data_IF_247090074167
#
_entry.id   IF_247090074167
#
_cell.length_a   1.000
_cell.length_b   1.000
_cell.length_c   1.000
_cell.angle_alpha   90.00
_cell.angle_beta   90.00
_cell.angle_gamma   90.00
#
_symmetry.space_group_name_H-M   'P 1'
#
loop_
_entity.id
_entity.type
_entity.pdbx_description
1 polymer ?
#
# COMPACT_ATOMS: atom_id res chain seq x y z
N UNK A 1 -20.15 -29.07 -8.51
CA UNK A 1 -19.21 -28.61 -7.60
C UNK A 1 -17.57 -28.89 -8.22
N UNK A 2 -17.50 -30.10 -8.19
CA UNK A 2 -16.14 -30.71 -8.72
C UNK A 2 -15.34 -30.27 -9.78
N UNK A 3 -16.43 -30.07 -10.88
CA UNK A 3 -16.41 -29.74 -12.34
C UNK A 3 -15.76 -28.20 -12.65
N UNK A 4 -16.60 -27.73 -11.73
CA UNK A 4 -16.21 -26.34 -11.55
C UNK A 4 -14.90 -25.63 -10.87
N UNK A 5 -14.43 -26.50 -10.05
CA UNK A 5 -13.39 -26.36 -9.34
C UNK A 5 -11.64 -26.49 -10.08
N UNK A 6 -12.13 -27.82 -11.14
CA UNK A 6 -11.47 -28.26 -12.16
C UNK A 6 -10.86 -26.62 -12.98
N UNK A 7 -11.68 -26.48 -13.58
CA UNK A 7 -11.29 -25.27 -14.66
C UNK A 7 -10.81 -24.24 -13.93
N UNK A 8 -10.95 -23.96 -12.73
CA UNK A 8 -10.42 -22.93 -11.98
C UNK A 8 -8.68 -23.19 -11.65
N UNK A 9 -8.77 -24.59 -11.22
CA UNK A 9 -7.36 -25.36 -10.41
C UNK A 9 -6.49 -25.17 -11.75
N UNK A 10 -7.29 -25.14 -13.14
CA UNK A 10 -6.51 -25.02 -14.49
C UNK A 10 -5.78 -23.77 -14.93
N UNK A 11 -6.80 -22.65 -14.96
CA UNK A 11 -6.39 -21.23 -15.08
C UNK A 11 -5.41 -20.91 -13.68
N UNK A 12 -5.38 -21.60 -12.59
CA UNK A 12 -4.30 -21.14 -11.77
C UNK A 12 -3.04 -21.67 -11.75
N UNK A 13 -2.76 -23.40 -12.21
CA UNK A 13 -1.80 -24.15 -12.65
C UNK A 13 -0.93 -23.01 -14.15
N UNK A 14 -2.20 -22.35 -15.06
CA UNK A 14 -1.06 -21.45 -15.99
C UNK A 14 -0.35 -20.42 -16.09
N UNK A 15 -0.96 -20.15 -14.67
CA UNK A 15 -0.13 -18.86 -13.91
C UNK A 15 1.14 -19.31 -12.78
N UNK A 16 0.87 -20.02 -12.34
CA UNK A 16 1.77 -20.65 -11.01
C UNK A 16 2.43 -21.33 -11.32
N UNK A 17 2.36 -22.54 -12.25
CA UNK A 17 3.34 -23.85 -12.23
C UNK A 17 5.01 -23.58 -13.06
N UNK A 18 6.07 -23.42 -12.76
CA UNK A 18 7.40 -23.00 -12.53
C UNK A 18 7.41 -24.25 -14.00
N UNK A 19 6.99 -25.63 -13.81
CA UNK A 19 7.10 -26.61 -15.35
C UNK A 19 6.81 -26.63 -16.29
N UNK A 20 5.76 -25.68 -16.74
CA UNK A 20 5.24 -25.32 -17.62
C UNK A 20 6.53 -25.07 -18.65
N UNK A 21 6.65 -25.74 -20.10
CA UNK A 21 7.27 -25.48 -20.77
C UNK A 21 6.91 -24.70 -22.02
N UNK A 22 8.17 -24.59 -22.62
CA UNK A 22 8.02 -23.38 -23.93
C UNK A 22 6.63 -23.89 -25.04
N UNK A 23 6.72 -25.18 -25.43
CA UNK A 23 5.27 -25.92 -25.88
C UNK A 23 4.27 -25.02 -25.16
N UNK A 24 3.94 -25.45 -24.05
CA UNK A 24 2.82 -25.14 -23.31
C UNK A 24 2.72 -23.64 -23.26
N UNK A 25 3.72 -22.62 -23.62
CA UNK A 25 3.32 -21.56 -23.37
C UNK A 25 2.67 -21.03 -24.80
N UNK A 26 3.57 -21.72 -25.81
CA UNK A 26 3.49 -21.74 -27.33
C UNK A 26 1.92 -21.40 -28.01
N UNK A 27 1.08 -22.01 -27.63
CA UNK A 27 -0.27 -22.37 -28.07
C UNK A 27 -1.51 -21.02 -27.53
N UNK A 28 -1.10 -20.74 -26.31
CA UNK A 28 -1.38 -19.46 -25.88
C UNK A 28 -0.49 -18.09 -26.16
N UNK A 29 0.44 -18.11 -26.73
CA UNK A 29 0.65 -16.68 -27.14
C UNK A 29 0.81 -16.62 -29.00
N UNK A 30 0.86 -17.55 -29.48
CA UNK A 30 0.62 -17.99 -30.81
C UNK A 30 -0.33 -18.87 -31.64
N UNK A 31 -0.67 -18.29 -32.80
CA UNK A 31 -1.86 -19.75 -33.26
C UNK A 31 -3.57 -19.04 -33.19
N UNK A 32 -4.30 -19.84 -34.07
CA UNK A 32 -5.47 -19.07 -34.06
C UNK A 32 -6.22 -19.67 -33.00
N UNK A 33 -5.79 -20.78 -31.43
CA UNK A 33 -6.07 -20.36 -30.25
C UNK A 33 -6.04 -19.12 -29.18
N UNK A 34 -4.68 -18.23 -30.12
CA UNK A 34 -4.23 -17.57 -28.97
C UNK A 34 -5.38 -16.10 -28.82
N UNK A 35 -5.95 -15.68 -27.63
CA UNK A 35 -6.89 -14.58 -27.16
C UNK A 35 -5.46 -13.78 -26.36
N UNK A 36 -6.33 -12.57 -25.65
CA UNK A 36 -5.67 -11.52 -25.39
C UNK A 36 -5.55 -12.33 -23.87
N UNK A 37 -6.30 -12.54 -23.13
CA UNK A 37 -6.75 -13.36 -21.76
C UNK A 37 -5.58 -14.88 -21.99
N UNK A 38 -5.14 -15.15 -22.73
CA UNK A 38 -4.34 -16.65 -22.82
C UNK A 38 -2.81 -15.86 -23.02
N UNK A 39 -2.78 -14.77 -23.37
CA UNK A 39 -1.35 -13.71 -23.58
C UNK A 39 -1.01 -13.14 -22.35
N UNK A 40 -2.15 -13.09 -21.53
CA UNK A 40 -2.18 -12.25 -19.79
C UNK A 40 -1.43 -13.63 -19.42
N UNK A 41 -2.33 -14.58 -19.17
CA UNK A 41 -1.69 -16.06 -18.47
C UNK A 41 -0.10 -15.83 -18.71
N UNK A 42 0.59 -16.27 -19.79
CA UNK A 42 1.91 -16.12 -20.06
C UNK A 42 2.77 -14.63 -19.36
N UNK A 43 2.21 -13.46 -19.47
CA UNK A 43 3.13 -12.62 -19.09
C UNK A 43 2.62 -12.68 -17.53
N UNK A 44 2.09 -13.33 -16.76
CA UNK A 44 1.89 -13.38 -15.21
C UNK A 44 2.22 -14.52 -15.08
N UNK A 45 2.66 -15.67 -15.69
CA UNK A 45 3.40 -16.64 -15.78
C UNK A 45 4.93 -16.21 -16.16
N UNK A 46 5.24 -15.77 -16.77
CA UNK A 46 6.79 -15.10 -16.52
C UNK A 46 6.76 -14.05 -15.24
N UNK A 47 5.91 -13.30 -15.03
CA UNK A 47 5.92 -12.42 -13.25
C UNK A 47 6.37 -13.45 -11.96
N UNK A 48 5.54 -14.32 -12.31
CA UNK A 48 5.30 -15.34 -11.24
C UNK A 48 6.04 -16.40 -11.38
N UNK A 49 6.36 -16.90 -11.75
CA UNK A 49 7.44 -18.40 -12.38
C UNK A 49 8.69 -17.59 -12.11
N UNK A 50 9.02 -16.88 -12.69
CA UNK A 50 10.51 -16.58 -13.50
C UNK A 50 10.80 -15.04 -12.59
N UNK A 51 10.12 -14.43 -12.05
CA UNK A 51 10.80 -13.21 -11.28
C UNK A 51 9.77 -12.99 -9.98
N UNK A 52 9.43 -14.32 -9.59
CA UNK A 52 9.01 -14.04 -8.27
C UNK A 52 8.15 -13.17 -7.86
N UNK A 53 7.15 -12.59 -8.45
CA UNK A 53 6.08 -11.71 -8.47
C UNK A 53 5.19 -12.32 -7.76
N UNK A 54 4.29 -12.06 -7.32
CA UNK A 54 3.04 -12.38 -6.65
C UNK A 54 2.37 -11.60 -7.68
N UNK A 55 0.90 -11.67 -7.94
CA UNK A 55 -0.18 -11.62 -9.03
C UNK A 55 -1.32 -11.24 -8.22
N UNK A 56 -1.88 -10.42 -8.13
CA UNK A 56 -3.16 -9.92 -7.56
C UNK A 56 -4.28 -9.10 -8.11
N UNK A 57 -5.09 -8.73 -7.38
CA UNK A 57 -6.15 -7.77 -8.40
C UNK A 57 -7.04 -8.60 -9.17
N UNK A 58 -7.48 -7.22 -10.04
CA UNK A 58 -8.56 -7.72 -11.75
C UNK A 58 -8.40 -9.12 -12.31
N UNK A 59 -7.42 -8.75 -12.47
CA UNK A 59 -7.18 -10.39 -13.19
C UNK A 59 -7.47 -12.01 -12.39
N UNK A 60 -6.94 -11.99 -11.37
CA UNK A 60 -7.12 -13.08 -10.65
C UNK A 60 -8.73 -13.15 -10.79
N UNK A 61 -9.64 -12.00 -10.03
CA UNK A 61 -10.90 -12.29 -9.64
C UNK A 61 -11.50 -12.01 -11.09
N UNK A 62 -11.49 -11.43 -12.18
CA UNK A 62 -12.05 -11.82 -13.28
C UNK A 62 -12.02 -12.67 -14.98
N UNK A 63 -10.71 -13.24 -14.49
CA UNK A 63 -10.60 -14.03 -15.40
C UNK A 63 -10.36 -15.67 -14.78
N UNK A 64 -9.36 -15.44 -13.68
CA UNK A 64 -8.56 -16.83 -13.26
C UNK A 64 -10.26 -17.01 -12.78
N UNK A 65 -10.85 -16.71 -11.67
CA UNK A 65 -12.17 -17.14 -10.81
C UNK A 65 -13.14 -16.93 -11.50
N UNK A 66 -13.48 -16.00 -12.26
CA UNK A 66 -14.99 -15.51 -12.55
C UNK A 66 -15.48 -15.94 -14.32
N UNK A 67 -13.54 -16.11 -14.57
CA UNK A 67 -13.87 -16.26 -16.40
C UNK A 67 -14.46 -15.36 -17.22
N UNK A 68 -14.36 -13.93 -17.18
CA UNK A 68 -15.30 -12.90 -17.26
C UNK A 68 -14.03 -12.43 -18.58
N UNK A 69 -14.82 -12.22 -19.78
CA UNK A 69 -14.43 -11.68 -20.77
C UNK A 69 -15.14 -10.90 -21.41
N UNK A 70 -15.34 -9.41 -21.71
CA UNK A 70 -15.55 -7.91 -22.06
C UNK A 70 -15.15 -7.11 -22.80
N UNK A 71 -15.16 -7.16 -23.93
CA UNK A 71 -14.95 -5.73 -24.71
C UNK A 71 -15.67 -4.31 -25.05
N UNK A 72 -15.26 -3.18 -25.49
CA UNK A 72 -16.26 -2.59 -26.23
C UNK A 72 -17.09 -2.86 -27.40
N UNK A 73 -17.97 -2.67 -27.62
CA UNK A 73 -18.72 -3.18 -28.91
C UNK A 73 -17.84 -2.98 -30.75
N UNK A 74 -16.60 -2.18 -30.19
CA UNK A 74 -15.56 -2.22 -32.04
C UNK A 74 -14.82 -3.50 -31.51
N UNK A 75 -14.81 -3.71 -32.60
CA UNK A 75 -14.09 -4.97 -33.11
C UNK A 75 -12.33 -4.32 -33.03
N UNK A 76 -12.26 -3.07 -33.30
CA UNK A 76 -10.73 -2.45 -33.41
C UNK A 76 -10.01 -2.71 -31.69
N UNK A 77 -9.35 -3.43 -31.50
CA UNK A 77 -8.27 -3.30 -30.25
C UNK A 77 -7.96 -2.09 -29.62
N UNK A 78 -8.03 -0.99 -30.87
CA UNK A 78 -7.16 0.23 -30.69
C UNK A 78 -8.79 1.05 -29.78
N UNK A 79 -9.25 0.83 -29.76
CA UNK A 79 -10.36 1.27 -29.32
C UNK A 79 -11.10 1.21 -27.48
N UNK A 80 -10.16 0.01 -27.34
CA UNK A 80 -9.90 -0.38 -26.14
C UNK A 80 -8.66 0.69 -24.96
N UNK A 81 -8.38 1.35 -25.64
CA UNK A 81 -6.83 1.95 -25.04
C UNK A 81 -7.48 3.71 -24.82
N UNK A 82 -7.43 3.63 -23.30
CA UNK A 82 -7.38 5.43 -22.66
C UNK A 82 -5.99 5.58 -22.37
N UNK A 83 -5.73 7.32 -22.30
CA UNK A 83 -4.71 7.86 -21.46
C UNK A 83 -4.87 8.75 -20.67
N UNK A 84 -3.96 8.45 -19.41
CA UNK A 84 -4.18 9.02 -18.32
C UNK A 84 -3.01 9.68 -18.43
N UNK A 85 -3.08 10.88 -17.74
CA UNK A 85 -1.73 11.92 -17.29
C UNK A 85 -1.02 11.07 -16.05
N UNK A 86 0.12 11.12 -15.98
CA UNK A 86 0.80 11.06 -14.33
C UNK A 86 1.36 12.07 -13.60
N UNK A 87 2.01 11.63 -12.67
CA UNK A 87 2.56 12.52 -11.98
C UNK A 87 3.55 13.65 -12.52
N UNK A 88 4.07 12.92 -13.63
CA UNK A 88 5.65 13.42 -14.71
C UNK A 88 5.23 14.51 -15.40
N UNK A 89 3.60 14.44 -15.78
CA UNK A 89 2.70 15.12 -16.73
C UNK A 89 3.13 14.09 -18.32
N UNK A 90 3.14 13.24 -18.22
CA UNK A 90 3.75 11.96 -18.67
C UNK A 90 2.15 11.47 -19.51
N UNK A 91 1.66 10.99 -20.67
CA UNK A 91 0.51 10.35 -21.34
C UNK A 91 0.87 9.15 -20.81
N UNK A 92 0.30 8.47 -20.16
CA UNK A 92 0.48 6.58 -19.99
C UNK A 92 -1.13 6.12 -20.38
N UNK A 93 -0.60 4.74 -20.88
CA UNK A 93 -1.91 4.08 -21.34
C UNK A 93 -2.67 3.57 -20.18
N UNK A 94 -3.85 3.06 -20.46
CA UNK A 94 -4.77 2.25 -19.82
C UNK A 94 -5.61 1.33 -20.31
N UNK A 95 -6.62 0.76 -19.72
CA UNK A 95 -7.62 0.34 -20.62
C UNK A 95 -9.09 0.84 -20.31
N UNK A 96 -9.66 1.05 -21.52
CA UNK A 96 -10.79 1.38 -21.25
C UNK A 96 -11.82 0.53 -20.13
N UNK A 97 -12.19 0.78 -18.89
CA UNK A 97 -13.39 0.78 -17.39
C UNK A 97 -14.24 -0.31 -17.82
N UNK A 98 -14.84 -0.96 -19.72
CA UNK A 98 -15.29 -1.67 -20.05
C UNK A 98 -14.93 -3.32 -20.60
N UNK A 99 -13.55 -3.03 -20.59
CA UNK A 99 -12.75 -4.24 -20.68
C UNK A 99 -12.49 -4.83 -19.29
N UNK A 100 -12.19 -6.21 -19.66
CA UNK A 100 -12.18 -7.53 -18.95
C UNK A 100 -12.29 -8.42 -19.16
N UNK A 101 -10.83 -9.22 -18.93
CA UNK A 101 -10.12 -8.61 -17.59
C UNK A 101 -9.34 -6.97 -18.14
N UNK A 102 -9.23 -5.93 -16.92
CA UNK A 102 -8.46 -4.83 -17.81
C UNK A 102 -6.60 -5.32 -17.61
N UNK A 103 -6.26 -5.46 -17.02
CA UNK A 103 -5.02 -5.59 -16.47
C UNK A 103 -4.40 -6.59 -15.62
N UNK A 104 -2.88 -6.64 -15.71
CA UNK A 104 -2.24 -7.43 -14.67
C UNK A 104 -1.83 -6.53 -13.75
N UNK A 105 -1.98 -7.30 -12.28
CA UNK A 105 -0.91 -6.50 -10.76
C UNK A 105 0.05 -7.14 -10.43
N UNK A 106 1.08 -6.80 -10.43
CA UNK A 106 1.80 -7.75 -9.64
C UNK A 106 3.08 -7.09 -8.41
N UNK A 107 2.92 -7.55 -7.44
CA UNK A 107 4.06 -7.09 -6.40
C UNK A 107 5.23 -7.76 -6.49
N UNK A 108 6.12 -6.82 -6.98
CA UNK A 108 7.66 -7.41 -6.98
C UNK A 108 8.20 -7.72 -5.93
N UNK A 109 9.28 -9.04 -5.83
CA UNK A 109 9.50 -9.52 -4.77
C UNK A 109 11.00 -8.52 -3.95
N UNK A 110 10.56 -8.80 -2.44
CA UNK A 110 11.50 -8.29 -1.76
C UNK A 110 12.96 -8.50 -1.01
N UNK A 111 12.86 -9.45 -1.77
CA UNK A 111 14.30 -10.40 -1.67
C UNK A 111 15.37 -9.95 -2.86
N UNK A 112 14.71 -9.84 -3.76
CA UNK A 112 15.43 -9.75 -5.02
C UNK A 112 15.56 -7.99 -5.79
N UNK A 113 16.25 -7.38 -6.69
CA UNK A 113 16.31 -6.66 -7.53
C UNK A 113 15.51 -7.29 -8.42
N UNK A 114 14.31 -6.49 -8.79
CA UNK A 114 14.10 -6.72 -10.11
C UNK A 114 14.55 -5.99 -11.49
N UNK A 115 14.40 -6.99 -12.69
CA UNK A 115 15.57 -6.32 -13.71
C UNK A 115 14.37 -5.79 -14.55
N UNK A 116 13.66 -5.15 -15.34
CA UNK A 116 12.87 -4.58 -16.13
C UNK A 116 13.51 -4.80 -17.16
N UNK A 117 14.65 -4.68 -17.69
CA UNK A 117 14.88 -4.76 -19.37
C UNK A 117 14.90 -6.41 -19.48
N UNK A 118 15.51 -7.30 -18.62
CA UNK A 118 15.38 -8.80 -18.37
C UNK A 118 13.94 -9.24 -18.62
N UNK A 119 13.22 -8.54 -18.08
CA UNK A 119 11.54 -8.92 -17.90
C UNK A 119 10.77 -8.58 -19.46
N UNK A 120 11.28 -7.58 -20.09
CA UNK A 120 11.01 -7.21 -21.53
C UNK A 120 11.47 -8.41 -22.33
N UNK A 121 12.82 -8.76 -22.08
CA UNK A 121 13.31 -9.38 -23.05
C UNK A 121 12.91 -11.45 -22.69
N UNK A 122 12.18 -11.52 -21.76
CA UNK A 122 11.51 -12.61 -21.32
C UNK A 122 10.07 -12.41 -22.09
N UNK A 123 9.43 -11.78 -21.90
CA UNK A 123 8.10 -11.22 -22.93
C UNK A 123 8.73 -11.60 -24.34
N UNK A 124 9.48 -10.55 -24.73
CA UNK A 124 9.89 -10.96 -26.30
C UNK A 124 10.11 -12.40 -26.99
N UNK A 125 10.65 -13.24 -26.08
CA UNK A 125 11.33 -14.70 -26.53
C UNK A 125 9.94 -15.62 -26.73
N UNK A 126 8.71 -14.87 -26.29
CA UNK A 126 7.27 -15.34 -27.11
C UNK A 126 6.42 -14.60 -27.68
N UNK A 127 7.25 -13.55 -28.64
CA UNK A 127 6.34 -12.64 -29.33
C UNK A 127 5.71 -12.03 -28.79
N UNK A 128 5.88 -11.06 -27.44
CA UNK A 128 4.81 -10.45 -26.52
C UNK A 128 5.69 -8.91 -26.52
N UNK A 129 5.07 -8.19 -27.25
CA UNK A 129 5.69 -6.74 -26.85
C UNK A 129 5.25 -6.24 -26.01
N UNK A 130 6.59 -4.68 -25.13
CA UNK A 130 5.94 -4.34 -24.26
C UNK A 130 6.46 -2.68 -24.37
N UNK A 131 6.06 -1.92 -24.03
CA UNK A 131 6.45 -0.54 -23.38
C UNK A 131 6.40 -0.37 -22.08
N UNK A 132 7.71 -0.05 -21.30
CA UNK A 132 7.46 0.40 -19.81
C UNK A 132 7.64 1.84 -19.86
N UNK A 133 6.65 2.52 -18.89
CA UNK A 133 6.60 3.56 -18.38
C UNK A 133 7.25 3.40 -16.97
N UNK A 134 7.31 4.29 -15.91
CA UNK A 134 8.40 4.48 -14.71
C UNK A 134 7.57 5.09 -13.79
N UNK A 135 6.51 4.59 -12.79
CA UNK A 135 6.71 5.70 -11.83
C UNK A 135 7.49 5.42 -10.83
N UNK A 136 7.17 6.57 -9.43
CA UNK A 136 8.12 6.28 -8.16
C UNK A 136 7.68 5.04 -7.73
N UNK A 137 6.63 4.62 -7.79
CA UNK A 137 5.97 3.56 -6.73
C UNK A 137 5.60 2.04 -7.77
N UNK A 138 5.95 2.00 -8.87
CA UNK A 138 5.76 1.31 -9.48
C UNK A 138 6.05 1.15 -11.16
N UNK A 139 6.44 -0.17 -11.78
CA UNK A 139 6.56 0.31 -13.25
C UNK A 139 4.83 -0.16 -14.07
N UNK A 140 4.63 0.48 -15.25
CA UNK A 140 3.45 0.68 -15.62
C UNK A 140 3.77 -0.41 -17.70
N UNK A 141 3.79 -1.35 -17.92
CA UNK A 141 4.02 -2.09 -18.76
C UNK A 141 2.93 -1.96 -19.94
N UNK A 142 3.16 -1.23 -21.14
CA UNK A 142 2.09 -1.46 -21.66
C UNK A 142 2.24 -2.40 -23.05
N UNK A 143 1.07 -3.87 -22.97
CA UNK A 143 1.72 -4.61 -23.74
C UNK A 143 0.86 -4.86 -24.83
N UNK A 144 1.21 -5.76 -25.98
CA UNK A 144 0.42 -5.66 -27.28
C UNK A 144 -0.09 -4.84 -28.21
N UNK A 145 -0.23 -3.78 -28.18
CA UNK A 145 -0.27 -2.61 -29.12
C UNK A 145 -0.57 -2.76 -30.38
N UNK A 146 -1.52 -2.35 -31.15
CA UNK A 146 -1.51 -2.98 -32.04
C UNK A 146 -1.40 -4.45 -32.74
N UNK A 147 -1.70 -5.15 -31.81
CA UNK A 147 -1.67 -6.62 -31.99
C UNK A 147 -2.96 -6.88 -32.01
N UNK A 148 -3.41 -8.24 -32.87
CA UNK A 148 -4.55 -9.20 -32.99
C UNK A 148 -5.49 -9.22 -31.94
N UNK A 149 -4.64 -9.84 -30.89
CA UNK A 149 -5.27 -9.75 -29.50
C UNK A 149 -5.75 -8.98 -28.68
N UNK A 150 -5.18 -7.94 -29.38
CA UNK A 150 -5.63 -6.93 -28.52
C UNK A 150 -4.61 -6.41 -27.32
N UNK A 151 -4.83 -4.78 -26.65
CA UNK A 151 -3.75 -4.86 -25.85
C UNK A 151 -4.47 -4.70 -24.42
N UNK A 152 -3.05 -4.69 -23.44
CA UNK A 152 -3.54 -5.03 -21.93
C UNK A 152 -2.18 -3.68 -21.29
N UNK A 153 -2.34 -3.89 -19.87
CA UNK A 153 -1.77 -3.37 -19.05
C UNK A 153 -1.21 -4.03 -18.16
N UNK A 154 0.23 -4.13 -17.61
CA UNK A 154 0.90 -4.32 -16.12
C UNK A 154 1.04 -3.69 -15.34
N UNK A 155 0.33 -3.34 -14.32
CA UNK A 155 1.37 -2.61 -12.97
C UNK A 155 2.73 -3.70 -12.37
N UNK A 156 3.59 -3.23 -12.21
CA UNK A 156 4.77 -3.86 -11.59
C UNK A 156 4.98 -2.95 -10.24
N UNK A 157 4.38 -3.30 -9.20
CA UNK A 157 4.04 -2.40 -7.66
C UNK A 157 5.06 -2.90 -7.11
N UNK A 158 5.98 -1.91 -6.54
CA UNK A 158 7.67 -1.25 -5.78
C UNK A 158 6.99 -2.19 -4.24
N UNK A 159 8.52 -3.10 -3.57
CA UNK A 159 7.67 -4.14 -2.75
C UNK A 159 7.83 -2.69 -1.70
N UNK A 160 8.18 -1.82 -1.22
CA UNK A 160 8.15 -0.56 -0.20
C UNK A 160 6.49 0.02 -0.44
N UNK A 161 5.78 -0.11 -0.95
CA UNK A 161 4.39 0.39 -1.53
C UNK A 161 3.27 -0.32 -0.81
N UNK A 162 3.64 -1.74 -0.62
CA UNK A 162 2.82 -2.53 -0.14
C UNK A 162 1.58 -2.34 1.01
N UNK A 163 2.69 -1.82 1.88
CA UNK A 163 1.71 -1.53 3.19
C UNK A 163 0.65 -0.18 2.63
N UNK A 164 0.75 0.69 1.82
CA UNK A 164 -0.43 1.42 1.40
C UNK A 164 -0.99 0.82 0.29
N UNK A 165 -1.11 0.14 -0.20
CA UNK A 165 -1.74 -0.88 -1.06
C UNK A 165 -2.54 -1.69 -0.41
N UNK A 166 -2.71 -2.12 0.86
CA UNK A 166 -2.65 -3.60 1.45
C UNK A 166 -4.44 -3.08 2.23
N UNK A 167 -4.64 -1.95 1.74
CA UNK A 167 -6.41 -1.14 1.98
C UNK A 167 -6.91 -2.69 0.55
N UNK A 168 -7.85 -3.28 1.02
CA UNK A 168 -8.67 -4.22 0.11
C UNK A 168 -9.98 -3.03 0.04
N UNK A 169 -10.44 -2.98 -1.01
CA UNK A 169 -11.72 -1.96 -1.19
C UNK A 169 -13.16 -3.07 -1.11
N UNK A 170 -12.81 -4.20 -1.95
CA UNK A 170 -13.92 -5.35 -2.01
C UNK A 170 -13.09 -6.46 -1.86
N UNK A 171 -13.81 -7.95 -0.88
CA UNK A 171 -13.91 -8.76 -0.65
C UNK A 171 -12.76 -10.04 -2.14
N UNK A 172 -14.24 -9.36 -3.36
CA UNK A 172 -13.67 -10.20 -4.82
C UNK A 172 -12.03 -9.68 -5.22
N UNK A 173 -11.74 -8.70 -4.63
CA UNK A 173 -10.44 -8.06 -4.71
C UNK A 173 -9.33 -8.68 -3.97
N UNK A 174 -9.20 -9.48 -2.76
CA UNK A 174 -8.51 -10.44 -1.90
C UNK A 174 -7.96 -11.58 -2.29
N UNK A 175 -7.86 -11.86 -3.65
CA UNK A 175 -7.34 -12.93 -4.10
C UNK A 175 -5.63 -12.34 -4.56
N UNK A 176 -5.15 -13.67 -3.98
CA UNK A 176 -3.45 -13.10 -4.77
C UNK A 176 -3.35 -14.93 -5.30
N UNK A 177 -2.07 -14.95 -6.29
CA UNK A 177 -1.08 -16.20 -6.70
C UNK A 177 0.02 -16.30 -6.43
N UNK A 178 0.40 -17.28 -6.43
CA UNK A 178 1.83 -17.49 -5.99
C UNK A 178 2.57 -18.57 -6.69
N UNK A 179 3.69 -18.48 -7.21
CA UNK A 179 4.84 -19.49 -7.65
C UNK A 179 4.63 -20.79 -6.87
N UNK A 180 4.32 -22.22 -7.35
CA UNK A 180 4.13 -23.39 -6.94
C UNK A 180 3.01 -23.78 -6.25
N UNK A 181 2.26 -22.86 -5.97
CA UNK A 181 0.65 -23.06 -5.72
C UNK A 181 -0.04 -23.64 -6.64
N UNK A 182 -0.23 -24.26 -7.55
CA UNK A 182 -0.53 -24.60 -8.96
C UNK A 182 -2.01 -24.89 -8.79
N UNK A 183 -2.83 -25.15 -7.83
CA UNK A 183 -4.10 -25.39 -7.27
C UNK A 183 -5.28 -24.30 -6.23
N UNK A 184 -4.08 -23.64 -5.56
CA UNK A 184 -4.73 -23.04 -4.22
C UNK A 184 -4.73 -21.46 -4.76
N UNK A 185 -5.26 -20.79 -4.36
CA UNK A 185 -5.67 -19.99 -4.16
C UNK A 185 -5.43 -18.77 -2.88
N UNK A 186 -4.20 -18.15 -2.55
CA UNK A 186 -4.23 -17.32 -1.39
C UNK A 186 -4.91 -16.12 -1.32
N UNK A 187 -5.35 -15.37 -0.16
CA UNK A 187 -5.62 -14.07 0.58
C UNK A 187 -4.90 -13.54 0.72
N UNK A 188 -4.85 -12.19 0.29
CA UNK A 188 -3.67 -11.19 0.44
C UNK A 188 -3.91 -10.86 2.14
N UNK A 189 -4.92 -10.36 3.02
CA UNK A 189 -5.70 -10.50 4.06
C UNK A 189 -6.22 -11.38 4.34
N UNK A 190 -6.42 -12.04 5.64
CA UNK A 190 -7.19 -13.05 6.24
C UNK A 190 -8.04 -12.26 6.89
N UNK A 191 -9.40 -12.57 6.93
CA UNK A 191 -10.61 -11.59 7.61
C UNK A 191 -11.27 -12.53 8.11
N UNK A 192 -10.61 -13.30 9.33
CA UNK A 192 -11.24 -14.09 10.28
C UNK A 192 -11.54 -13.64 11.50
N UNK A 193 -11.54 -12.06 11.39
CA UNK A 193 -11.87 -11.54 13.23
C UNK A 193 -12.99 -11.13 13.41
N UNK A 194 -14.10 -11.16 14.38
CA UNK A 194 -15.24 -10.83 14.73
C UNK A 194 -15.01 -9.26 14.65
N UNK A 195 -16.49 -8.68 13.85
CA UNK A 195 -17.44 -9.50 14.00
C UNK A 195 -17.69 -9.91 12.43
N UNK A 196 -16.65 -9.67 11.48
CA UNK A 196 -16.50 -10.11 10.06
C UNK A 196 -15.93 -11.81 9.89
N UNK A 197 -16.16 -12.04 9.29
CA UNK A 197 -15.46 -13.50 9.11
C UNK A 197 -15.93 -13.76 7.59
N UNK A 198 -14.75 -13.97 6.27
CA UNK A 198 -15.15 -14.33 4.68
C UNK A 198 -14.07 -14.87 4.56
N UNK A 199 -14.28 -16.34 4.59
CA UNK A 199 -14.03 -17.46 4.02
C UNK A 199 -13.95 -17.56 2.55
N UNK A 200 -12.82 -18.01 1.92
CA UNK A 200 -11.76 -18.23 0.42
C UNK A 200 -13.21 -18.14 -0.76
N UNK A 201 -13.90 -19.58 -0.27
CA UNK A 201 -15.33 -19.94 -0.85
C UNK A 201 -16.49 -19.06 -0.91
N UNK A 202 -16.52 -18.14 -0.02
CA UNK A 202 -17.83 -17.31 -0.03
C UNK A 202 -16.98 -16.37 -1.07
N UNK A 203 -15.84 -15.61 -1.47
CA UNK A 203 -15.20 -15.43 -1.69
C UNK A 203 -15.41 -15.68 -3.85
N UNK A 204 -15.52 -17.03 -3.66
CA UNK A 204 -15.01 -17.81 -5.12
C UNK A 204 -16.66 -17.70 -5.33
N UNK A 205 -17.55 -17.77 -4.80
CA UNK A 205 -19.03 -17.97 -4.97
C UNK A 205 -18.98 -16.05 -4.82
N UNK A 206 -19.25 -15.64 -4.71
CA UNK A 206 -19.09 -13.84 -4.69
C UNK A 206 -18.99 -13.75 -6.06
N UNK A 207 -17.61 -13.98 -6.60
CA UNK A 207 -16.81 -13.66 -7.68
C UNK A 207 -17.91 -14.03 -8.64
N UNK A 208 -18.11 -15.83 -8.73
CA UNK A 208 -18.76 -16.14 -9.61
C UNK A 208 -20.15 -15.74 -10.04
N UNK A 209 -20.84 -15.30 -8.82
CA UNK A 209 -22.52 -14.92 -8.93
C UNK A 209 -22.03 -13.08 -9.38
N UNK A 210 -21.15 -12.42 -9.92
CA UNK A 210 -20.78 -11.20 -9.93
C UNK A 210 -21.71 -9.85 -8.25
N UNK A 211 -20.70 -10.44 -7.26
CA UNK A 211 -21.64 -10.04 -5.93
C UNK A 211 -20.69 -9.10 -5.48
N UNK A 212 -20.30 -8.43 -4.51
CA UNK A 212 -19.12 -7.83 -3.62
C UNK A 212 -19.72 -7.44 -2.59
N UNK A 213 -18.89 -7.85 -1.54
CA UNK A 213 -18.59 -6.31 -0.32
C UNK A 213 -18.09 -5.73 -0.43
N UNK A 214 -18.30 -4.34 -0.04
CA UNK A 214 -17.31 -3.63 0.58
C UNK A 214 -16.29 -2.97 2.05
N UNK A 215 -15.01 -3.49 1.49
CA UNK A 215 -14.86 -3.75 2.78
C UNK A 215 -13.56 -2.26 3.49
N UNK A 216 -13.62 -1.44 3.10
CA UNK A 216 -13.65 -0.12 3.51
C UNK A 216 -14.47 0.72 3.64
N UNK A 217 -14.41 1.96 4.44
CA UNK A 217 -15.52 3.11 4.52
C UNK A 217 -15.44 3.69 3.10
N UNK A 218 -16.98 4.04 2.89
CA UNK A 218 -16.96 4.83 1.86
C UNK A 218 -16.50 6.47 1.48
N UNK A 219 -15.57 6.34 0.94
CA UNK A 219 -14.82 7.77 0.70
C UNK A 219 -15.28 8.56 -1.26
N UNK A 220 -14.28 9.07 -1.09
CA UNK A 220 -15.42 9.69 -3.06
C UNK A 220 -14.64 8.37 -3.98
N UNK A 221 -13.29 7.88 -3.42
CA UNK A 221 -12.84 7.00 -4.49
C UNK A 221 -12.85 5.87 -4.11
N UNK A 222 -13.62 5.25 -3.30
CA UNK A 222 -14.38 3.90 -3.01
C UNK A 222 -15.78 3.85 -4.28
N UNK A 223 -16.76 5.56 -3.72
CA UNK A 223 -17.72 5.71 -4.62
C UNK A 223 -17.53 5.37 -6.23
N UNK A 224 -16.71 6.11 -6.72
CA UNK A 224 -16.39 5.91 -8.25
C UNK A 224 -15.93 4.57 -8.09
N UNK A 225 -15.30 3.60 -7.56
CA UNK A 225 -15.21 2.23 -7.76
C UNK A 225 -15.95 1.37 -7.67
N UNK A 226 -17.06 1.27 -6.68
CA UNK A 226 -18.46 0.81 -6.41
C UNK A 226 -19.15 1.08 -7.65
N UNK A 227 -19.46 2.33 -8.43
CA UNK A 227 -20.18 2.43 -9.49
C UNK A 227 -19.36 2.28 -10.75
N UNK A 228 -18.08 1.90 -11.04
CA UNK A 228 -17.84 1.32 -11.74
C UNK A 228 -17.71 -0.21 -11.89
N UNK A 229 -17.48 -0.57 -10.49
CA UNK A 229 -18.55 -2.73 -10.56
C UNK A 229 -19.53 -2.80 -10.81
N UNK A 230 -20.76 -1.52 -10.32
CA UNK A 230 -21.85 -1.85 -10.24
C UNK A 230 -22.24 -1.69 -11.64
N UNK A 231 -22.82 -0.24 -12.15
CA UNK A 231 -23.26 0.22 -13.55
C UNK A 231 -22.06 0.18 -14.75
N UNK A 232 -20.79 -0.40 -14.71
CA UNK A 232 -19.97 -0.52 -15.76
C UNK A 232 -20.11 -2.38 -16.47
N UNK A 233 -19.68 -3.12 -14.88
CA UNK A 233 -18.86 -4.23 -14.90
C UNK A 233 -20.36 -5.01 -14.46
N UNK A 234 -21.72 -4.43 -14.17
CA UNK A 234 -22.90 -5.18 -13.50
C UNK A 234 -22.67 -6.09 -12.41
N UNK A 235 -21.83 -5.98 -11.71
CA UNK A 235 -22.02 -6.55 -10.08
C UNK A 235 -22.79 -6.17 -9.52
N UNK A 236 -23.43 -6.87 -7.96
CA UNK A 236 -24.55 -6.37 -7.30
C UNK A 236 -23.36 -6.44 -5.67
N UNK A 237 -23.49 -5.08 -5.02
CA UNK A 237 -23.07 -4.94 -4.25
C UNK A 237 -23.97 -5.76 -2.91
N UNK A 238 -23.15 -6.22 -1.73
CA UNK A 238 -24.08 -6.93 -0.40
C UNK A 238 -23.87 -6.21 0.59
N UNK A 239 -24.80 -6.54 1.46
CA UNK A 239 -24.87 -5.59 2.98
C UNK A 239 -24.05 -4.43 2.71
N UNK A 240 -23.66 -4.17 4.29
CA UNK A 240 -23.47 -2.30 4.27
C UNK A 240 -21.55 -2.59 4.06
N UNK A 241 -20.96 -1.92 3.83
CA UNK A 241 -19.77 -1.83 3.85
C UNK A 241 -19.17 -1.93 5.47
N UNK A 242 -18.07 -3.03 5.34
CA UNK A 242 -17.49 -3.29 6.86
C UNK A 242 -16.24 -2.82 6.62
N UNK A 243 -15.62 -2.10 7.70
CA UNK A 243 -14.34 -1.52 7.67
C UNK A 243 -13.70 -2.49 8.39
N UNK A 244 -13.30 -3.22 7.36
CA UNK A 244 -11.84 -4.44 7.91
C UNK A 244 -10.93 -3.59 7.36
N UNK A 245 -10.19 -3.78 9.08
CA UNK A 245 -8.47 -3.41 9.01
C UNK A 245 -8.05 -4.62 9.11
N UNK A 246 -7.13 -4.82 8.41
CA UNK A 246 -6.00 -6.29 8.79
C UNK A 246 -5.49 -6.02 9.95
N UNK A 247 -5.04 -7.19 10.84
CA UNK A 247 -4.30 -6.66 11.77
C UNK A 247 -3.04 -6.63 10.58
N UNK A 248 -1.86 -5.91 11.49
CA UNK A 248 -0.63 -5.64 10.86
C UNK A 248 -0.05 -7.60 11.10
N UNK A 249 0.78 -8.01 10.16
CA UNK A 249 1.91 -8.69 10.06
C UNK A 249 2.24 -9.23 11.38
N UNK A 250 2.68 -10.29 11.64
CA UNK A 250 3.26 -11.13 12.65
C UNK A 250 3.80 -9.92 14.14
N UNK A 251 3.45 -9.87 14.89
CA UNK A 251 4.08 -9.32 16.30
C UNK A 251 5.20 -9.20 16.00
N UNK A 252 6.41 -7.97 16.05
CA UNK A 252 7.47 -7.59 16.30
C UNK A 252 7.31 -6.97 17.42
N UNK A 253 6.97 -7.06 18.77
CA UNK A 253 6.50 -6.58 19.62
C UNK A 253 7.94 -5.92 19.82
N UNK A 254 7.72 -4.41 19.87
CA UNK A 254 8.69 -3.26 20.80
C UNK A 254 9.40 -3.64 21.34
N UNK A 255 10.77 -4.30 21.15
CA UNK A 255 11.54 -3.89 22.85
C UNK A 255 12.07 -2.80 22.91
N UNK A 256 11.60 -2.49 24.36
CA UNK A 256 11.97 -1.30 24.93
C UNK A 256 13.25 -1.56 25.70
N UNK A 257 14.04 -0.68 25.33
CA UNK A 257 15.60 -0.57 26.13
C UNK A 257 15.86 0.69 27.03
N UNK A 258 15.50 0.76 28.30
CA UNK A 258 16.29 1.66 28.63
C UNK A 258 17.20 2.53 28.85
N UNK A 259 17.77 3.57 28.16
CA UNK A 259 18.69 4.17 28.36
C UNK A 259 18.88 5.41 29.47
N UNK A 260 20.47 4.84 29.71
CA UNK A 260 21.40 5.72 30.87
C UNK A 260 21.27 6.55 30.63
N UNK A 261 21.03 7.69 32.17
CA UNK A 261 20.80 9.33 32.24
C UNK A 261 21.95 9.80 31.65
N UNK A 262 23.17 9.75 32.11
CA UNK A 262 24.30 9.70 31.38
C UNK A 262 24.52 9.59 29.90
N UNK A 263 23.63 8.83 28.80
CA UNK A 263 23.89 9.08 27.53
C UNK A 263 23.62 10.58 26.94
N UNK A 264 24.51 10.57 25.81
CA UNK A 264 24.11 11.45 24.84
C UNK A 264 22.86 11.84 24.68
N UNK A 265 22.10 10.36 24.11
CA UNK A 265 20.66 10.99 23.45
C UNK A 265 19.62 11.38 24.57
N UNK A 266 19.76 10.84 26.16
CA UNK A 266 19.27 11.39 27.12
C UNK A 266 19.73 12.73 27.68
N UNK A 267 20.65 13.23 27.84
CA UNK A 267 21.01 14.60 27.99
C UNK A 267 20.85 15.54 27.16
N UNK A 268 20.93 15.12 25.63
CA UNK A 268 19.74 16.29 24.91
C UNK A 268 18.39 16.06 24.72
N UNK A 269 17.39 14.95 24.44
CA UNK A 269 16.06 14.94 24.92
C UNK A 269 15.49 15.92 26.26
N UNK A 270 16.48 15.67 27.45
CA UNK A 270 16.73 16.06 28.82
C UNK A 270 16.69 18.16 28.66
N UNK A 271 17.70 18.36 27.75
CA UNK A 271 17.58 19.81 28.14
C UNK A 271 16.63 20.13 26.88
N UNK A 272 16.17 19.81 25.77
CA UNK A 272 14.93 19.97 24.58
C UNK A 272 13.84 20.26 25.32
N UNK A 273 13.27 19.18 26.56
CA UNK A 273 12.22 19.08 27.07
C UNK A 273 12.44 19.81 28.48
N UNK A 274 12.98 20.28 28.84
CA UNK A 274 13.14 21.01 30.51
C UNK A 274 11.98 22.32 30.26
N UNK A 275 11.71 22.86 29.25
CA UNK A 275 11.27 23.85 28.35
C UNK A 275 9.59 23.78 28.59
N UNK A 276 9.29 22.45 29.12
CA UNK A 276 8.12 22.16 29.11
C UNK A 276 7.15 22.91 30.45
N UNK A 277 7.94 22.23 31.58
CA UNK A 277 7.59 23.31 33.08
C UNK A 277 8.92 23.19 33.67
N UNK A 278 8.91 23.93 34.77
CA UNK A 278 9.83 24.29 36.32
C UNK A 278 10.05 23.07 36.76
N UNK A 279 8.91 22.16 36.97
CA UNK A 279 9.00 21.18 37.59
C UNK A 279 9.05 20.02 36.78
N UNK A 280 9.44 19.91 36.09
CA UNK A 280 9.93 18.96 34.79
C UNK A 280 10.67 17.95 35.37
N UNK A 281 10.44 16.96 35.41
CA UNK A 281 11.66 15.67 35.70
C UNK A 281 11.08 14.67 34.95
N UNK A 282 12.54 14.41 34.04
CA UNK A 282 12.11 12.83 33.46
C UNK A 282 12.41 11.69 34.41
N UNK A 283 11.36 10.53 34.54
CA UNK A 283 11.41 9.39 35.55
C UNK A 283 12.15 8.29 34.35
N UNK A 284 11.79 8.22 33.23
CA UNK A 284 12.99 7.14 32.46
C UNK A 284 12.84 7.23 30.46
N UNK A 285 13.89 7.07 30.00
CA UNK A 285 13.77 6.52 28.38
C UNK A 285 13.83 5.48 28.07
N UNK A 286 13.24 5.22 27.19
CA UNK A 286 12.99 3.91 26.93
C UNK A 286 13.70 4.06 25.41
N UNK A 287 14.76 3.73 25.13
CA UNK A 287 14.62 3.37 23.26
C UNK A 287 14.14 1.74 22.37
N UNK A 288 13.35 2.30 21.78
CA UNK A 288 12.37 1.70 21.17
C UNK A 288 13.14 0.79 19.76
N UNK A 289 12.85 -0.58 20.00
CA UNK A 289 13.56 -1.40 18.78
C UNK A 289 12.25 -1.88 18.47
N UNK A 290 12.06 -1.95 16.97
CA UNK A 290 11.02 -2.39 16.43
C UNK A 290 11.49 -3.21 15.04
N UNK A 291 12.05 -3.77 14.60
CA UNK A 291 12.63 -4.16 13.44
C UNK A 291 11.66 -4.11 12.14
N UNK A 292 10.26 -4.02 12.49
CA UNK A 292 9.38 -4.27 11.48
C UNK A 292 9.22 -2.97 10.90
N UNK A 293 9.24 -1.84 12.34
CA UNK A 293 9.03 -0.21 11.97
C UNK A 293 10.11 0.22 11.23
N UNK A 294 11.28 -0.41 11.54
CA UNK A 294 12.61 0.04 11.38
C UNK A 294 13.00 -0.34 9.47
N UNK A 295 12.77 -1.19 9.21
CA UNK A 295 12.68 -1.80 7.91
C UNK A 295 11.75 -1.15 6.80
N UNK A 296 10.26 -0.58 7.38
CA UNK A 296 9.77 0.06 6.57
C UNK A 296 10.18 1.37 6.48
N UNK A 297 10.36 1.91 7.34
CA UNK A 297 11.03 3.24 8.13
C UNK A 297 12.01 3.62 6.48
N UNK A 298 13.59 2.63 6.92
CA UNK A 298 14.46 2.77 6.06
C UNK A 298 14.55 2.44 4.62
N UNK A 299 13.59 1.95 4.27
CA UNK A 299 12.49 2.06 2.65
C UNK A 299 12.34 3.07 2.47
N UNK A 300 11.43 3.95 3.00
CA UNK A 300 11.14 5.12 3.27
C UNK A 300 12.11 6.05 3.12
N UNK A 301 12.62 5.97 3.77
CA UNK A 301 14.17 7.09 4.04
C UNK A 301 14.88 7.05 2.39
N UNK A 302 15.27 6.20 1.98
CA UNK A 302 15.56 5.35 0.74
C UNK A 302 14.90 6.38 -0.56
N UNK A 303 13.68 5.97 -0.39
CA UNK A 303 12.77 6.21 -1.58
C UNK A 303 12.44 8.13 -1.02
N UNK A 304 12.50 8.66 -0.16
CA UNK A 304 12.05 10.01 -0.09
C UNK A 304 13.19 10.88 -0.33
N UNK A 305 14.72 10.07 0.10
CA UNK A 305 16.01 10.78 -0.12
C UNK A 305 16.39 10.73 -1.54
N UNK A 306 16.09 9.85 -2.93
CA UNK A 306 16.08 9.55 -4.32
C UNK A 306 15.25 11.30 -4.67
N UNK A 307 13.73 11.40 -3.78
CA UNK A 307 13.07 12.86 -4.54
C UNK A 307 13.57 13.33 -4.24
N UNK A 308 14.10 13.63 -3.45
CA UNK A 308 14.90 14.74 -2.85
C UNK A 308 16.07 15.73 -3.63
N UNK A 309 16.05 16.77 -3.62
CA UNK A 309 17.21 17.51 -4.02
C UNK A 309 18.66 16.95 -2.44
N UNK A 310 19.68 16.40 -3.46
CA UNK A 310 21.07 15.94 -2.93
C UNK A 310 20.76 14.74 -2.04
N UNK A 311 19.92 13.96 -2.64
CA UNK A 311 19.56 12.78 -1.38
C UNK A 311 19.60 12.61 -0.05
N UNK A 312 18.86 13.97 0.36
CA UNK A 312 18.59 14.13 1.24
C UNK A 312 17.22 13.91 1.81
N UNK A 313 16.75 12.80 2.47
CA UNK A 313 14.83 12.92 2.73
C UNK A 313 14.85 14.03 4.07
N UNK A 314 15.54 14.77 4.66
CA UNK A 314 15.30 15.57 5.62
C UNK A 314 14.88 15.14 6.73
N UNK A 315 15.59 14.39 7.34
CA UNK A 315 15.27 13.75 8.52
C UNK A 315 14.99 14.35 9.77
N UNK A 316 14.17 14.48 11.03
CA UNK A 316 14.00 15.52 11.54
C UNK A 316 13.62 14.39 13.19
N UNK A 317 14.36 15.48 14.04
CA UNK A 317 13.93 14.49 15.46
C UNK A 317 12.80 15.00 15.88
N UNK A 318 11.41 14.79 16.08
CA UNK A 318 10.14 15.55 16.45
C UNK A 318 9.65 14.77 17.70
N UNK A 319 8.87 15.75 18.34
CA UNK A 319 8.18 15.02 19.39
C UNK A 319 6.42 15.19 19.19
N UNK A 320 6.04 13.50 19.87
CA UNK A 320 4.62 13.47 19.31
C UNK A 320 4.01 13.25 20.90
N UNK A 321 2.63 13.51 21.24
CA UNK A 321 2.41 13.19 22.84
C UNK A 321 0.57 12.71 22.24
N UNK A 322 0.24 11.69 23.17
CA UNK A 322 -0.63 11.38 22.74
C UNK A 322 -1.12 10.57 24.06
N UNK A 323 -2.82 10.02 24.10
CA UNK A 323 -3.41 9.14 24.84
C UNK A 323 -2.59 7.99 25.75
N UNK A 324 -2.87 7.57 26.86
CA UNK A 324 -2.51 6.26 27.05
C UNK A 324 -2.81 5.52 26.30
N UNK A 325 -3.77 4.78 25.63
CA UNK A 325 -4.58 4.22 24.89
C UNK A 325 -3.65 4.18 23.65
N UNK A 326 -3.01 5.26 23.24
CA UNK A 326 -2.29 5.60 21.97
C UNK A 326 -0.78 4.84 22.55
N UNK A 327 -0.40 4.92 23.11
CA UNK A 327 0.78 4.72 23.66
C UNK A 327 1.26 3.07 23.41
N UNK A 328 0.23 2.36 23.53
CA UNK A 328 0.51 1.08 22.87
C UNK A 328 0.37 0.88 21.49
N UNK A 329 -0.63 1.80 20.92
CA UNK A 329 -1.15 1.39 19.33
C UNK A 329 0.56 2.22 18.89
N UNK A 330 1.07 3.08 18.94
CA UNK A 330 2.35 3.83 18.49
C UNK A 330 3.80 2.80 18.46
N UNK A 331 3.91 2.05 19.91
CA UNK A 331 4.84 1.19 19.93
C UNK A 331 4.87 -0.03 19.16
N UNK A 332 3.51 -0.59 18.99
CA UNK A 332 3.06 -1.87 18.14
C UNK A 332 3.60 -1.70 17.33
N UNK A 333 2.64 -0.49 16.81
CA UNK A 333 2.02 0.02 15.21
C UNK A 333 2.49 0.62 13.99
N UNK A 334 3.47 2.00 15.01
CA UNK A 334 3.92 3.14 14.69
C UNK A 334 2.67 3.85 14.15
N UNK A 335 3.26 5.08 13.62
CA UNK A 335 2.08 6.05 12.85
C UNK A 335 1.63 5.65 11.36
N UNK A 336 0.51 4.80 12.18
CA UNK A 336 -0.83 4.32 11.34
C UNK A 336 -1.69 4.73 10.87
N UNK A 337 -1.55 5.36 9.52
CA UNK A 337 -2.80 6.21 9.30
C UNK A 337 -4.21 5.90 9.73
N UNK A 338 -4.62 4.55 10.05
CA UNK A 338 -6.02 4.68 10.56
C UNK A 338 -6.58 5.11 11.55
N UNK A 339 -5.12 5.53 12.51
CA UNK A 339 -5.62 6.10 13.66
C UNK A 339 -5.57 7.45 13.70
N UNK A 340 -4.97 8.09 12.27
CA UNK A 340 -4.60 9.79 11.86
C UNK A 340 -5.83 10.48 12.53
N UNK A 341 -5.95 11.67 13.08
CA UNK A 341 -6.91 12.58 13.94
C UNK A 341 -7.28 13.05 12.34
N UNK A 342 -8.73 12.71 12.14
CA UNK A 342 -9.47 13.53 10.82
C UNK A 342 -9.73 14.76 10.62
N UNK A 343 -10.10 15.11 12.46
CA UNK A 343 -9.99 16.39 12.61
C UNK A 343 -8.81 17.51 12.73
N UNK A 344 -7.74 17.22 12.39
CA UNK A 344 -6.11 17.69 12.72
C UNK A 344 -6.21 19.42 11.20
N UNK A 345 -5.92 20.16 12.30
CA UNK A 345 -6.05 21.47 11.36
C UNK A 345 -5.18 21.43 9.98
N UNK A 346 -4.49 20.39 9.31
CA UNK A 346 -3.54 20.37 8.22
C UNK A 346 -4.30 19.32 7.93
N UNK A 347 -5.43 18.22 8.22
CA UNK A 347 -6.02 17.16 7.93
C UNK A 347 -5.63 16.00 8.45
N UNK A 348 -5.91 15.22 7.53
CA UNK A 348 -5.64 13.57 8.25
C UNK A 348 -4.55 12.97 8.19
N UNK A 349 -3.33 13.09 8.86
CA UNK A 349 -2.00 13.22 9.20
C UNK A 349 -1.46 12.62 10.51
N UNK A 350 -0.70 12.18 10.69
CA UNK A 350 0.43 12.01 12.12
C UNK A 350 1.36 13.70 12.36
N UNK A 351 0.71 14.06 13.97
CA UNK A 351 1.22 15.57 13.61
C UNK A 351 2.44 15.61 14.45
N UNK A 352 3.58 15.82 14.47
CA UNK A 352 4.54 16.06 15.39
C UNK A 352 5.02 17.62 15.52
N UNK A 353 6.04 17.95 16.54
CA UNK A 353 6.02 19.16 16.94
C UNK A 353 7.65 19.55 17.16
N UNK A 354 8.31 20.50 16.83
CA UNK A 354 10.11 20.53 17.52
C UNK A 354 9.99 20.97 18.65
N UNK A 355 8.68 21.88 19.05
CA UNK A 355 8.90 22.27 20.19
C UNK A 355 7.98 21.18 21.37
N UNK A 356 8.57 21.05 22.59
CA UNK A 356 7.98 19.63 23.11
C UNK A 356 6.44 19.93 23.99
N UNK A 357 6.33 21.52 24.30
CA UNK A 357 5.32 21.97 24.72
C UNK A 357 3.74 21.73 23.90
N UNK A 358 4.05 21.93 22.98
CA UNK A 358 2.74 21.26 21.79
C UNK A 358 2.57 19.98 22.12
N UNK A 359 3.32 18.99 21.75
CA UNK A 359 3.14 17.87 22.34
C UNK A 359 2.67 17.47 23.93
N UNK A 360 3.27 17.52 24.47
CA UNK A 360 2.50 17.86 25.89
C UNK A 360 0.89 18.21 26.34
N UNK A 361 0.46 19.29 24.97
CA UNK A 361 -0.60 19.15 25.40
C UNK A 361 -1.64 17.92 25.17
N UNK A 362 -1.41 17.08 24.83
CA UNK A 362 -2.08 15.44 24.48
C UNK A 362 -1.30 14.57 24.90
N UNK A 363 -0.76 14.53 26.23
CA UNK A 363 -0.09 13.61 26.70
C UNK A 363 -1.31 13.66 28.19
N UNK A 364 -1.87 12.36 28.28
CA UNK A 364 -2.46 11.77 29.25
C UNK A 364 -1.52 12.45 30.25
N UNK A 365 -1.98 12.51 31.90
CA UNK A 365 -1.47 11.94 33.41
C UNK A 365 -2.05 10.60 33.48
N UNK A 366 -0.90 10.44 34.29
CA UNK A 366 -1.81 8.92 35.01
C UNK A 366 -2.14 9.56 36.44
N UNK A 367 -2.97 8.89 36.67
CA UNK A 367 -3.65 9.18 37.56
C UNK A 367 -3.64 9.03 39.48
N UNK A 368 -2.37 8.22 39.72
CA UNK A 368 -1.54 7.21 40.47
C UNK A 368 -0.77 8.43 40.80
N UNK A 369 0.41 8.40 39.75
CA UNK A 369 1.56 9.12 40.02
C UNK A 369 1.59 10.41 39.45
N UNK A 370 0.59 10.91 38.62
CA UNK A 370 1.07 11.92 37.42
C UNK A 370 2.08 11.78 36.37
N UNK A 371 2.39 10.67 36.11
CA UNK A 371 3.22 10.30 35.20
C UNK A 371 2.96 10.62 33.59
N UNK A 372 3.74 11.39 32.48
CA UNK A 372 3.36 11.08 31.10
C UNK A 372 4.18 10.90 30.64
N UNK A 373 3.30 10.34 28.81
CA UNK A 373 4.56 9.84 27.92
C UNK A 373 4.30 10.50 26.53
N UNK A 374 5.52 10.94 26.24
CA UNK A 374 5.82 11.62 25.24
C UNK A 374 6.71 11.46 23.86
N UNK A 375 6.72 11.02 22.61
CA UNK A 375 7.27 10.24 21.99
C UNK A 375 8.59 11.39 21.47
N UNK A 376 9.48 10.78 21.11
CA UNK A 376 10.46 11.42 20.29
C UNK A 376 10.67 10.88 19.35
N UNK A 377 10.92 11.16 17.62
CA UNK A 377 10.36 10.17 16.28
C UNK A 377 11.69 10.85 15.40
N UNK A 378 12.37 9.54 14.76
CA UNK A 378 12.61 10.48 13.38
C UNK A 378 11.76 10.30 12.40
N UNK A 379 11.61 11.64 11.92
CA UNK A 379 10.35 11.49 10.88
C UNK A 379 10.94 12.22 9.56
N UNK A 380 10.68 11.66 8.59
CA UNK A 380 11.20 12.24 7.07
C UNK A 380 10.28 13.14 6.13
N UNK A 381 10.69 14.23 6.71
CA UNK A 381 9.84 15.20 6.08
C UNK A 381 10.01 15.55 4.72
N UNK A 382 11.02 15.35 3.57
CA UNK A 382 11.13 15.28 2.27
C UNK A 382 11.51 16.80 2.29
N UNK A 383 10.39 17.15 0.99
CA UNK A 383 10.09 18.24 0.51
C UNK A 383 8.76 19.14 1.59
N UNK A 384 8.94 19.98 1.87
CA UNK A 384 7.96 19.98 2.78
C UNK A 384 7.05 21.41 2.38
N UNK A 385 5.59 21.56 2.36
CA UNK A 385 5.17 22.04 1.97
C UNK A 385 4.38 23.06 2.98
N UNK A 386 4.81 24.54 3.16
CA UNK A 386 4.42 25.17 4.13
C UNK A 386 2.45 25.71 4.25
N UNK A 387 2.31 25.86 5.02
CA UNK A 387 0.95 26.27 5.22
C UNK A 387 0.75 27.02 6.11
N UNK A 388 0.00 28.15 6.05
CA UNK A 388 0.11 29.67 7.00
C UNK A 388 -0.90 29.56 7.31
N UNK A 389 -1.84 28.72 6.34
CA UNK A 389 -3.73 28.65 6.89
C UNK A 389 -4.24 27.24 7.28
N UNK A 390 -4.78 27.05 7.97
CA UNK A 390 -5.32 25.61 8.22
C UNK A 390 -6.16 25.42 7.12
N UNK A 391 -5.91 23.82 7.03
CA UNK A 391 -6.61 23.05 5.53
C UNK A 391 -6.92 21.87 5.86
N UNK A 392 -7.73 21.43 6.75
CA UNK A 392 -8.32 20.48 7.61
C UNK A 392 -8.71 18.97 6.52
N UNK A 393 -9.07 19.90 4.92
CA UNK A 393 -9.57 18.88 3.71
C UNK A 393 -8.24 17.69 3.71
N UNK A 394 -7.14 18.09 3.88
CA UNK A 394 -5.74 17.15 3.36
C UNK A 394 -6.09 15.95 3.47
N UNK A 395 -5.70 14.64 2.83
CA UNK A 395 -5.57 13.54 3.33
C UNK A 395 -4.02 12.88 2.47
N UNK A 396 -3.54 13.62 1.90
CA UNK A 396 -2.08 13.69 1.72
C UNK A 396 -1.11 14.95 1.40
N UNK A 397 0.00 15.08 1.89
CA UNK A 397 1.12 16.34 1.22
C UNK A 397 -0.01 16.72 -0.16
N UNK A 398 0.19 18.05 -0.19
CA UNK A 398 0.48 18.71 -1.79
C UNK A 398 1.13 17.87 -2.86
N UNK A 399 0.63 18.10 -3.75
CA UNK A 399 1.25 17.55 -5.14
C UNK A 399 2.44 18.72 -4.97
N UNK A 400 3.58 17.15 -5.32
CA UNK A 400 5.42 18.12 -5.44
C UNK A 400 6.06 17.78 -4.01
N UNK A 401 5.14 17.32 -2.63
CA UNK A 401 5.57 17.41 -1.25
C UNK A 401 5.46 16.18 -0.67
N UNK A 402 6.34 16.15 0.58
CA UNK A 402 6.43 14.96 1.15
C UNK A 402 5.31 14.62 2.15
N UNK A 403 5.37 16.29 3.27
CA UNK A 403 4.75 16.74 4.14
C UNK A 403 4.22 18.03 4.31
N UNK A 404 3.44 18.00 5.21
CA UNK A 404 3.32 19.40 5.28
C UNK A 404 3.81 20.51 6.70
N UNK A 405 4.30 21.44 6.80
CA UNK A 405 4.73 22.16 7.72
C UNK A 405 3.66 23.36 8.00
N UNK A 406 2.45 23.11 9.11
CA UNK A 406 1.92 23.94 10.04
C UNK A 406 2.45 25.08 10.29
N UNK A 407 2.22 26.55 10.31
CA UNK A 407 2.57 27.67 10.66
C UNK A 407 1.50 28.75 11.06
N UNK A 408 0.58 28.41 11.16
CA UNK A 408 -0.50 29.03 11.40
C UNK A 408 -0.63 29.56 12.84
N UNK A 409 -0.09 28.86 13.91
CA UNK A 409 -0.50 28.58 14.99
C UNK A 409 1.35 29.26 16.07
N UNK A 410 1.04 28.93 17.48
CA UNK A 410 2.17 29.37 18.41
C UNK A 410 3.29 28.44 18.22
N UNK A 411 3.13 26.70 17.98
CA UNK A 411 4.06 26.03 17.41
C UNK A 411 3.72 25.75 16.12
N UNK A 412 4.92 25.42 16.10
CA UNK A 412 5.68 24.54 14.51
C UNK A 412 5.07 23.27 13.99
N UNK A 413 4.07 22.65 13.91
CA UNK A 413 3.65 21.20 13.30
C UNK A 413 3.69 20.77 11.94
N UNK A 414 4.26 19.62 12.20
CA UNK A 414 4.79 18.86 10.97
C UNK A 414 4.15 17.77 10.93
N UNK A 415 3.23 17.13 9.77
CA UNK A 415 2.53 16.86 9.18
C UNK A 415 2.62 15.62 8.22
N UNK A 416 2.98 14.27 8.23
CA UNK A 416 2.95 13.26 7.28
C UNK A 416 2.07 12.36 7.35
N UNK A 417 2.10 11.42 5.92
CA UNK A 417 0.47 11.41 5.77
C UNK A 417 0.45 9.53 5.39
N UNK A 418 1.82 9.09 5.60
CA UNK A 418 2.40 8.01 4.86
C UNK A 418 2.59 7.26 6.41
N UNK A 419 2.23 6.06 5.88
CA UNK A 419 3.09 4.70 7.05
C UNK A 419 4.39 4.79 6.47
N UNK A 420 4.79 4.65 7.83
CA UNK A 420 6.79 4.15 7.48
C UNK A 420 7.20 5.91 7.64
N UNK A 421 7.30 6.74 7.36
CA UNK A 421 7.55 8.33 6.94
C UNK A 421 7.58 8.60 8.52
N UNK A 422 7.47 8.23 9.24
CA UNK A 422 7.87 8.28 10.64
C UNK A 422 8.02 7.06 11.63
N UNK A 423 9.19 7.25 12.49
CA UNK A 423 9.50 6.03 13.17
C UNK A 423 9.79 6.43 14.70
N UNK A 424 8.80 5.77 15.66
CA UNK A 424 8.77 6.20 17.02
C UNK A 424 10.19 5.81 17.62
N UNK A 425 11.08 6.35 18.09
CA UNK A 425 12.38 6.24 18.42
C UNK A 425 12.53 6.58 19.77
N UNK A 426 12.47 6.58 20.56
CA UNK A 426 12.24 7.42 22.41
C UNK A 426 10.92 7.34 22.60
N UNK A 427 11.02 6.46 23.68
CA UNK A 427 9.50 7.09 24.76
C UNK A 427 10.23 7.12 26.08
N UNK A 428 9.79 8.39 26.24
CA UNK A 428 10.15 9.53 27.28
C UNK A 428 8.71 9.63 28.46
N UNK A 429 9.10 8.95 30.02
CA UNK A 429 8.40 9.05 30.77
C UNK A 429 8.76 10.60 31.80
N UNK A 430 7.77 11.09 31.94
CA UNK A 430 8.18 12.19 32.84
C UNK A 430 7.16 13.00 33.87
N UNK A 431 7.04 13.59 35.00
CA UNK A 431 6.55 14.50 35.35
C UNK A 431 6.41 16.58 35.13
N UNK A 432 5.10 17.14 35.06
CA UNK A 432 5.93 18.53 34.64
C UNK A 432 5.26 19.59 35.77
#
# INVERSE_FOLDING_TARGET
MRIHCEDIEQRISHVTDPKRTFIDLYNSVKGSAATRETRMEVVAWIAVCRFDCKLEGGFVRDWIVGKYTTHPNSEDPNDWIEYNINYNHEQIPSMNKNVVPADLDCHLPTHARFDIDRFQDELFKFGIICRSYREKWRYILFVDENTRTGPFTMNLIEPHVTLTHDRIDFDVSNLVLEKNYTRDLGMRIDIQQKPYSIELETVVDNIKNKRFYVLRNIDNRITERIEKMTNIRQWKQLGQSFNVLPNPHAKCNALLVPLHHTSTSHKILSKKMKIISDSFKILSVEEIRNPYLEEIYEGMKKLIAQQCPGFNPNEQELFHGTSDDGITGVLEYGFDDRFFNPNGAWGHGAYFADDPRKSHNYTDADTIDGSRVIFSNKVLLGIESIQSAVDNSLTSAPKGHHSVRGTAFTYREYIVYRYGQALPYLKVIYTA
#
